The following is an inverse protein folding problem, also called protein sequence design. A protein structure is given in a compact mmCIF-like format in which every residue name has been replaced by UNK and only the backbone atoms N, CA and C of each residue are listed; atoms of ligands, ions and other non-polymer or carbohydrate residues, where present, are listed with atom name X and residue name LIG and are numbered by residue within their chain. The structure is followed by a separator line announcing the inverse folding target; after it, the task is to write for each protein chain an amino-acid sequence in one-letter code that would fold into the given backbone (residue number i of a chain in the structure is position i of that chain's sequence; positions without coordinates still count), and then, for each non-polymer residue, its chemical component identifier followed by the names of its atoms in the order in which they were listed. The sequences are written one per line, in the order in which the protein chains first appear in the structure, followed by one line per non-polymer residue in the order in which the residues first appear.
data_IF_611440390974
#
_entry.id   IF_611440390974
#
_cell.length_a   1.000
_cell.length_b   1.000
_cell.length_c   1.000
_cell.angle_alpha   90.00
_cell.angle_beta   90.00
_cell.angle_gamma   90.00
#
_symmetry.space_group_name_H-M   'P 1'
#
loop_
_entity.id
_entity.type
_entity.pdbx_description
1 polymer ?
#
# COMPACT_ATOMS: atom_id res chain seq x y z
N UNK A 1 4.80 5.34 -14.81
CA UNK A 1 6.76 5.73 -14.48
C UNK A 1 6.34 7.07 -13.53
N UNK A 2 7.27 6.55 -12.80
CA UNK A 2 7.85 7.89 -11.78
C UNK A 2 9.66 8.37 -11.08
N UNK A 3 9.70 9.62 -11.26
CA UNK A 3 10.94 9.58 -10.90
C UNK A 3 11.10 10.62 -9.60
N UNK A 4 12.19 10.45 -8.95
CA UNK A 4 12.29 10.97 -7.52
C UNK A 4 12.08 12.62 -7.86
N UNK A 5 11.40 13.58 -7.20
CA UNK A 5 10.86 14.70 -7.49
C UNK A 5 10.66 15.29 -8.88
N UNK A 6 9.60 14.45 -9.28
CA UNK A 6 9.64 14.42 -10.77
C UNK A 6 7.86 14.28 -10.78
N UNK A 7 7.17 13.36 -10.15
CA UNK A 7 5.96 12.89 -9.82
C UNK A 7 5.65 12.04 -10.51
N UNK A 8 4.43 11.10 -10.78
CA UNK A 8 4.11 9.99 -10.99
C UNK A 8 3.25 10.49 -12.50
N UNK A 9 3.83 9.66 -13.99
CA UNK A 9 3.31 10.08 -14.89
C UNK A 9 2.34 8.53 -15.32
N UNK A 10 0.96 8.20 -15.90
CA UNK A 10 0.58 7.46 -16.74
C UNK A 10 0.12 7.86 -18.45
N UNK A 11 0.49 6.82 -18.81
CA UNK A 11 1.03 7.22 -20.47
C UNK A 11 1.36 8.95 -20.69
N UNK A 12 2.28 9.20 -20.08
CA UNK A 12 2.85 10.76 -20.69
C UNK A 12 2.14 11.46 -19.86
N UNK A 13 1.42 11.25 -19.12
CA UNK A 13 0.83 12.93 -18.42
C UNK A 13 0.45 13.02 -16.82
N UNK A 14 1.21 13.66 -16.22
CA UNK A 14 1.29 13.48 -14.74
C UNK A 14 -0.39 13.12 -13.53
N UNK A 15 0.04 12.55 -12.88
CA UNK A 15 -0.82 12.22 -11.81
C UNK A 15 -1.44 13.25 -11.24
N UNK A 16 -2.85 13.67 -10.49
CA UNK A 16 -3.01 14.47 -9.66
C UNK A 16 -2.51 14.24 -8.47
N UNK A 17 -2.18 14.78 -7.81
CA UNK A 17 -1.89 14.67 -5.79
C UNK A 17 -3.10 13.51 -5.44
N UNK A 18 -2.99 12.51 -4.52
CA UNK A 18 -3.90 12.18 -4.17
C UNK A 18 -4.57 13.07 -3.17
N UNK A 19 -6.15 12.94 -2.92
CA UNK A 19 -6.55 13.97 -1.63
C UNK A 19 -6.67 12.69 -0.87
N UNK A 20 -7.31 13.26 0.47
CA UNK A 20 -7.33 13.24 1.73
C UNK A 20 -8.34 12.38 1.89
N UNK A 21 -8.47 11.68 2.00
CA UNK A 21 -9.39 10.08 2.18
C UNK A 21 -9.65 9.36 3.87
N UNK A 22 -10.27 9.05 3.89
CA UNK A 22 -10.68 7.76 4.83
C UNK A 22 -11.14 6.38 4.65
N UNK A 23 -11.25 4.89 5.39
CA UNK A 23 -11.23 3.80 4.88
C UNK A 23 -12.78 3.90 4.27
N UNK A 24 -13.64 4.29 4.79
CA UNK A 24 -15.23 4.84 3.89
C UNK A 24 -15.54 5.01 2.44
N UNK A 25 -14.60 5.64 2.19
CA UNK A 25 -14.36 6.16 0.89
C UNK A 25 -14.14 5.32 -0.18
N UNK A 26 -13.46 4.07 -0.20
CA UNK A 26 -13.29 3.19 -1.26
C UNK A 26 -12.52 1.76 -0.98
N UNK A 27 -11.81 1.29 -1.71
CA UNK A 27 -11.71 0.08 -1.70
C UNK A 27 -9.92 0.26 -0.86
N UNK A 28 -9.64 -1.02 0.10
CA UNK A 28 -8.13 -0.71 0.31
C UNK A 28 -7.79 -2.62 -0.41
N UNK A 29 -6.17 -2.46 -0.78
CA UNK A 29 -5.83 -3.92 -1.57
C UNK A 29 -5.18 -4.41 -0.34
N UNK A 30 -5.43 -5.95 -0.09
CA UNK A 30 -4.54 -6.57 1.51
C UNK A 30 -3.93 -7.31 0.57
N UNK A 31 -2.76 -7.60 0.20
CA UNK A 31 -2.12 -9.21 0.05
C UNK A 31 -1.28 -10.03 1.17
N UNK A 32 -1.15 -11.00 0.57
CA UNK A 32 -1.02 -11.99 1.15
C UNK A 32 0.09 -13.06 0.38
N UNK A 33 0.78 -13.80 1.42
CA UNK A 33 1.85 -14.58 0.65
C UNK A 33 1.46 -15.93 1.22
N UNK A 34 2.06 -17.12 0.87
CA UNK A 34 2.81 -18.08 1.73
C UNK A 34 3.76 -18.58 2.69
N UNK A 35 4.40 -17.20 2.29
CA UNK A 35 5.73 -17.08 3.19
C UNK A 35 5.38 -16.47 5.04
N UNK A 36 3.84 -16.20 5.14
CA UNK A 36 3.43 -16.08 6.17
C UNK A 36 1.83 -16.67 6.49
N UNK A 37 1.41 -16.28 7.93
CA UNK A 37 0.68 -17.22 8.44
C UNK A 37 -0.72 -16.05 7.90
N UNK A 38 -2.24 -16.92 8.14
CA UNK A 38 -2.99 -16.17 7.69
C UNK A 38 -3.51 -15.31 9.19
N UNK A 39 -3.01 -15.25 9.93
CA UNK A 39 -3.57 -14.34 11.19
C UNK A 39 -3.54 -13.23 10.80
N UNK A 40 -2.16 -12.58 10.42
CA UNK A 40 -2.58 -10.87 10.04
C UNK A 40 -3.11 -10.83 8.63
N UNK A 41 -3.09 -11.51 8.34
CA UNK A 41 -4.17 -11.27 6.73
C UNK A 41 -5.99 -11.29 7.60
N UNK A 42 -5.87 -11.87 8.13
CA UNK A 42 -7.22 -12.00 8.50
C UNK A 42 -8.14 -10.93 9.47
N UNK A 43 -6.96 -10.24 10.49
CA UNK A 43 -6.59 -9.56 11.19
C UNK A 43 -7.13 -8.07 10.69
N UNK A 44 -6.15 -8.00 9.69
CA UNK A 44 -6.08 -6.74 8.56
C UNK A 44 -7.53 -6.74 7.59
N UNK A 45 -7.91 -7.94 7.25
CA UNK A 45 -9.37 -7.73 6.32
C UNK A 45 -10.35 -7.33 7.56
N UNK A 46 -10.52 -7.56 8.93
CA UNK A 46 -11.82 -8.19 9.86
C UNK A 46 -11.43 -6.35 10.16
N UNK A 47 -10.29 -5.83 10.32
CA UNK A 47 -10.29 -3.79 10.95
C UNK A 47 -10.60 -3.18 10.29
N UNK A 48 -10.60 -3.53 8.34
CA UNK A 48 -10.92 -2.92 7.20
C UNK A 48 -12.68 -2.32 7.46
N UNK A 49 -13.21 -3.61 7.25
CA UNK A 49 -14.73 -3.89 7.55
C UNK A 49 -15.23 -3.45 8.93
N UNK A 50 -14.61 -3.91 9.98
CA UNK A 50 -15.41 -3.06 11.25
C UNK A 50 -15.42 -1.66 11.22
N UNK A 51 -14.01 -1.22 10.28
CA UNK A 51 -14.15 0.62 10.12
C UNK A 51 -14.66 1.00 9.08
N UNK A 52 -15.51 0.18 8.39
CA UNK A 52 -16.38 0.65 7.47
C UNK A 52 -16.18 0.66 6.09
N UNK A 53 -14.90 -0.04 6.32
CA UNK A 53 -14.15 0.15 4.46
C UNK A 53 -14.29 -1.77 4.02
N UNK A 54 -14.39 -1.36 2.76
CA UNK A 54 -14.34 -2.22 1.86
C UNK A 54 -12.54 -2.91 1.27
N UNK A 55 -12.24 -4.32 1.61
CA UNK A 55 -10.95 -4.81 0.81
C UNK A 55 -11.02 -5.33 -0.28
N UNK A 56 -9.80 -5.16 -1.40
CA UNK A 56 -9.54 -5.80 -2.53
C UNK A 56 -8.66 -6.47 -2.71
N UNK A 57 -8.56 -7.56 -3.33
CA UNK A 57 -7.40 -8.64 -3.58
C UNK A 57 -7.18 -8.92 -4.88
N UNK A 58 -5.97 -8.67 -5.44
CA UNK A 58 -5.68 -9.22 -6.70
C UNK A 58 -4.14 -10.12 -6.45
N UNK A 59 -3.99 -10.84 -7.39
CA UNK A 59 -2.38 -11.62 -7.30
C UNK A 59 -1.05 -10.65 -7.21
N UNK A 60 -1.39 -9.46 -7.55
CA UNK A 60 -0.01 -8.48 -8.31
C UNK A 60 -0.59 -7.75 -7.18
N UNK A 61 0.71 -8.17 -6.33
CA UNK A 61 1.22 -6.64 -5.24
C UNK A 61 1.63 -4.93 -6.22
N UNK A 62 2.64 -5.42 -7.43
CA UNK A 62 3.01 -4.36 -7.58
C UNK A 62 1.95 -3.52 -8.37
N UNK A 63 0.60 -4.47 -9.02
CA UNK A 63 -0.27 -4.12 -10.20
C UNK A 63 -1.09 -3.33 -8.65
N UNK A 64 -1.25 -3.37 -7.23
CA UNK A 64 -2.04 -2.90 -6.29
C UNK A 64 -1.22 -1.47 -6.26
N UNK A 65 0.24 -1.55 -5.68
CA UNK A 65 0.47 0.15 -5.28
C UNK A 65 0.38 0.78 -6.34
N UNK A 66 0.39 0.52 -8.03
CA UNK A 66 0.24 1.16 -9.20
C UNK A 66 -1.65 1.86 -9.14
N UNK A 67 -2.33 1.11 -8.69
CA UNK A 67 -3.58 1.01 -8.59
C UNK A 67 -4.20 2.82 -7.07
N UNK A 68 -3.04 2.14 -6.17
CA UNK A 68 -3.14 3.36 -5.04
C UNK A 68 -2.50 4.81 -5.53
N UNK A 69 -1.33 4.67 -6.54
CA UNK A 69 -1.01 5.95 -7.18
C UNK A 69 -1.88 6.49 -8.03
N UNK A 70 -3.05 5.59 -8.79
CA UNK A 70 -3.72 6.56 -9.88
C UNK A 70 -5.66 6.83 -8.67
N UNK A 71 -5.34 6.73 -7.93
CA UNK A 71 -6.62 6.74 -7.13
C UNK A 71 -7.48 5.72 -7.35
N UNK A 72 -7.08 4.59 -7.57
CA UNK A 72 -8.43 3.02 -7.92
C UNK A 72 -8.20 2.70 -6.41
N UNK A 73 -7.50 2.40 -5.70
CA UNK A 73 -7.40 2.22 -4.41
C UNK A 73 -7.25 3.34 -3.37
N UNK A 74 -7.43 3.23 -2.42
CA UNK A 74 -7.31 4.08 -0.95
C UNK A 74 -5.62 3.78 -0.46
N UNK A 75 -5.53 2.49 -0.68
CA UNK A 75 -4.22 2.28 -0.07
C UNK A 75 -4.14 0.57 -0.34
N UNK A 76 -2.77 0.01 0.49
CA UNK A 76 -2.27 -1.37 0.01
C UNK A 76 -1.47 -1.90 1.72
N UNK A 77 -1.94 -3.04 2.10
CA UNK A 77 -1.02 -3.46 3.24
C UNK A 77 -0.71 -4.65 2.44
N UNK A 78 0.77 -5.05 2.96
CA UNK A 78 0.84 -6.21 3.01
C UNK A 78 2.11 -6.83 4.15
N UNK A 79 1.88 -8.31 4.84
CA UNK A 79 3.18 -8.12 5.66
C UNK A 79 4.68 -8.83 5.21
N UNK A 80 4.52 -9.58 3.89
CA UNK A 80 5.80 -9.29 3.56
C UNK A 80 5.86 -9.15 1.89
N UNK A 81 6.65 -8.16 1.61
CA UNK A 81 7.07 -8.31 0.07
C UNK A 81 8.42 -7.92 -0.40
N UNK A 82 8.74 -8.75 -1.40
CA UNK A 82 9.95 -8.71 -1.65
C UNK A 82 10.37 -6.87 -2.42
N UNK A 83 11.40 -6.74 -2.59
CA UNK A 83 11.62 -5.24 -3.01
C UNK A 83 11.61 -5.40 -4.76
N UNK A 84 11.91 -6.20 -5.37
CA UNK A 84 11.44 -6.19 -6.76
C UNK A 84 10.00 -6.06 -7.32
N UNK A 85 9.12 -6.58 -6.29
CA UNK A 85 7.63 -6.41 -6.37
C UNK A 85 7.09 -5.09 -5.73
N UNK A 86 7.76 -4.08 -4.76
CA UNK A 86 6.88 -3.49 -3.96
C UNK A 86 8.25 -2.04 -4.24
N UNK A 87 9.46 -1.35 -4.30
CA UNK A 87 10.13 -0.17 -4.48
C UNK A 87 9.29 0.49 -5.38
N UNK A 88 9.57 0.11 -7.21
CA UNK A 88 9.02 0.98 -7.54
C UNK A 88 7.52 1.59 -7.54
N UNK A 89 6.26 0.69 -7.20
CA UNK A 89 5.30 1.00 -6.30
C UNK A 89 5.17 2.17 -5.20
N UNK A 90 5.99 2.03 -4.28
CA UNK A 90 6.14 2.78 -3.07
C UNK A 90 6.41 4.22 -3.83
N UNK A 91 7.64 4.46 -4.75
CA UNK A 91 7.88 5.88 -5.63
C UNK A 91 6.75 6.20 -5.79
N UNK A 92 5.95 5.28 -6.96
CA UNK A 92 4.73 6.06 -7.36
C UNK A 92 4.07 6.11 -6.65
N UNK A 93 3.57 6.07 -5.31
CA UNK A 93 2.70 6.31 -4.34
C UNK A 93 3.10 7.90 -3.84
N UNK A 94 4.64 8.02 -3.64
CA UNK A 94 5.01 9.20 -2.93
C UNK A 94 5.42 9.91 -3.70
N UNK A 95 5.09 10.32 -5.12
CA UNK A 95 5.38 11.25 -5.87
C UNK A 95 3.69 11.40 -6.13
N UNK A 96 3.14 11.04 -5.90
CA UNK A 96 1.62 11.69 -6.12
C UNK A 96 0.62 12.23 -4.73
N UNK A 97 2.21 12.01 -3.72
CA UNK A 97 1.49 12.78 -2.46
C UNK A 97 0.96 11.65 -0.93
N UNK A 98 1.13 10.51 -1.82
CA UNK A 98 0.45 9.32 -0.70
C UNK A 98 1.58 9.15 0.22
N UNK A 99 1.04 8.57 1.68
CA UNK A 99 2.05 8.22 2.41
C UNK A 99 2.67 6.90 1.89
N UNK A 100 3.87 6.22 2.16
CA UNK A 100 4.73 5.04 2.28
C UNK A 100 5.52 4.82 3.43
N UNK A 101 5.27 3.89 4.20
CA UNK A 101 6.39 3.33 5.17
C UNK A 101 7.63 3.18 5.23
N UNK A 102 8.28 4.29 5.71
CA UNK A 102 9.72 4.43 5.71
C UNK A 102 10.57 3.21 5.91
N UNK A 103 11.81 2.80 4.93
CA UNK A 103 12.33 1.39 4.91
C UNK A 103 13.78 1.66 4.25
N UNK A 104 14.36 1.21 4.85
CA UNK A 104 15.91 0.66 4.35
C UNK A 104 15.70 -0.13 2.40
N UNK A 105 15.98 0.57 1.56
CA UNK A 105 16.08 0.15 0.38
C UNK A 105 17.28 -1.39 0.27
N UNK A 106 18.30 -1.36 0.95
CA UNK A 106 19.43 -2.33 1.37
C UNK A 106 18.68 -3.90 1.97
N UNK A 107 18.10 -3.37 3.12
CA UNK A 107 17.28 -3.64 4.05
C UNK A 107 16.22 -4.86 2.82
N UNK A 108 14.98 -4.37 2.21
CA UNK A 108 14.34 -4.44 1.11
C UNK A 108 14.64 -5.74 0.29
N UNK A 109 15.73 -5.08 -0.10
CA UNK A 109 16.29 -5.86 -1.48
C UNK A 109 17.25 -7.57 -0.73
N UNK A 110 17.47 -6.96 0.61
CA UNK A 110 18.14 -8.66 1.18
C UNK A 110 16.89 -9.40 1.60
N UNK A 111 15.81 -8.79 2.63
CA UNK A 111 15.05 -10.03 2.92
C UNK A 111 13.75 -9.45 3.13
N UNK A 112 13.24 -8.47 2.02
CA UNK A 112 12.05 -7.76 2.04
C UNK A 112 11.80 -7.44 3.30
N UNK A 113 10.08 -7.25 3.40
CA UNK A 113 9.45 -6.67 4.67
C UNK A 113 7.87 -6.37 4.42
N UNK A 114 8.14 -5.96 5.31
CA UNK A 114 6.21 -5.24 4.84
C UNK A 114 5.92 -3.99 4.38
N UNK A 115 5.10 -3.79 3.67
CA UNK A 115 4.28 -2.80 2.62
C UNK A 115 3.29 -2.02 3.35
N UNK A 116 3.43 -0.55 3.53
CA UNK A 116 2.48 -0.15 3.88
C UNK A 116 1.94 1.02 3.03
N UNK A 117 0.51 1.54 2.12
CA UNK A 117 1.06 2.44 1.62
C UNK A 117 -0.77 3.01 1.48
N UNK A 118 -0.83 4.30 1.41
CA UNK A 118 -2.15 5.09 1.27
C UNK A 118 -2.37 6.22 0.91
N UNK A 119 -3.66 7.06 0.65
CA UNK A 119 -3.94 7.59 0.67
C UNK A 119 -3.46 8.78 1.40
N UNK A 120 -3.64 10.49 1.63
CA UNK A 120 -3.47 11.20 2.97
C UNK A 120 -4.17 10.66 4.15
N UNK A 121 -4.42 10.16 5.39
CA UNK A 121 -5.95 10.09 6.27
C UNK A 121 -5.71 8.58 6.33
N UNK A 122 -5.91 7.78 4.78
CA UNK A 122 -5.82 6.54 4.89
C UNK A 122 -4.52 6.20 5.51
N UNK A 123 -3.49 6.09 4.74
CA UNK A 123 -2.05 5.79 5.45
C UNK A 123 -2.05 6.01 6.84
N UNK A 124 -2.15 6.92 7.94
CA UNK A 124 -2.22 6.57 9.33
C UNK A 124 -3.11 5.60 10.09
N UNK A 125 -4.10 5.00 9.30
CA UNK A 125 -5.33 3.90 9.63
C UNK A 125 -4.42 3.21 9.43
N UNK A 126 -3.95 2.71 7.98
CA UNK A 126 -3.34 1.55 7.79
C UNK A 126 -2.26 1.14 8.89
N UNK A 127 -1.50 2.10 8.80
CA UNK A 127 -0.61 2.36 9.62
C UNK A 127 -1.12 1.22 11.02
N UNK A 128 -1.69 2.01 11.51
CA UNK A 128 -2.60 1.82 13.09
C UNK A 128 -2.59 0.12 12.72
N UNK A 129 -3.82 -0.31 11.93
CA UNK A 129 -4.13 -1.73 11.63
C UNK A 129 -3.02 -2.74 11.34
N UNK A 130 -1.98 -2.20 10.57
CA UNK A 130 -0.67 -3.01 10.10
C UNK A 130 -0.06 -3.00 11.42
N UNK A 131 0.09 -2.16 12.17
CA UNK A 131 0.87 -2.72 13.05
C UNK A 131 0.16 -3.55 14.27
N UNK A 132 -0.90 -3.42 14.62
CA UNK A 132 -1.81 -4.37 15.04
C UNK A 132 -1.92 -6.23 14.81
N UNK A 133 -2.25 -5.94 13.47
CA UNK A 133 -2.28 -7.06 12.79
C UNK A 133 -1.05 -8.12 11.93
N UNK A 134 0.04 -7.31 12.44
CA UNK A 134 1.41 -8.19 11.90
C UNK A 134 2.34 -8.07 12.93
N UNK A 135 1.82 -7.63 14.50
CA UNK A 135 2.70 -7.42 15.51
C UNK A 135 2.76 -9.17 15.71
N UNK A 136 1.96 -10.23 15.81
CA UNK A 136 1.96 -11.51 16.05
C UNK A 136 2.37 -11.89 15.39
#
# INVERSE_FOLDING_TARGET
MAICGQGTHLSGMILQPLQPANLTDGSVGVGFSNRVTTVGVNTVVSSILNAGGVFHRNASGALSLAYVADGRLLGYTEKHMNAWDCLAGQLLVAEVGGGSEAQSAEAMIKQGGRVVVGAPGVFDQLIAISDHAYSA
#
